data_IF_078019731756
#
_entry.id   IF_078019731756
#
_cell.length_a   1.000
_cell.length_b   1.000
_cell.length_c   1.000
_cell.angle_alpha   90.00
_cell.angle_beta   90.00
_cell.angle_gamma   90.00
#
_symmetry.space_group_name_H-M   'P 1'
#
loop_
_entity.id
_entity.type
_entity.pdbx_description
1 polymer ?
#
# COMPACT_ATOMS: atom_id res chain seq x y z
N UNK A 1 -6.37 4.23 -23.87
CA UNK A 1 -5.17 4.93 -23.88
C UNK A 1 -3.72 3.82 -23.84
N UNK A 2 -2.80 4.04 -24.19
CA UNK A 2 -1.81 2.56 -24.11
C UNK A 2 -0.82 3.03 -22.73
N UNK A 3 -0.99 2.50 -21.53
CA UNK A 3 -0.19 2.92 -20.87
C UNK A 3 0.62 1.65 -20.24
N UNK A 4 2.17 2.24 -19.63
CA UNK A 4 3.07 1.58 -19.07
C UNK A 4 2.96 1.62 -17.21
N UNK A 5 2.91 0.92 -16.67
CA UNK A 5 2.75 0.60 -15.44
C UNK A 5 4.19 0.03 -15.01
N UNK A 6 4.85 0.67 -14.04
CA UNK A 6 6.66 0.36 -13.85
C UNK A 6 6.27 0.29 -12.20
N UNK A 7 6.21 -0.63 -11.51
CA UNK A 7 6.61 -0.68 -9.88
C UNK A 7 7.01 -2.33 -9.39
N UNK A 8 6.97 -2.30 -8.04
CA UNK A 8 7.98 -3.39 -7.44
C UNK A 8 6.41 -4.33 -7.24
N UNK A 9 6.57 -5.67 -7.91
CA UNK A 9 5.47 -6.46 -7.96
C UNK A 9 5.49 -7.50 -6.93
N UNK A 10 5.64 -7.06 -5.56
CA UNK A 10 5.46 -7.32 -4.46
C UNK A 10 4.38 -7.38 -3.73
N UNK A 11 3.69 -8.45 -2.64
CA UNK A 11 2.83 -8.44 -1.64
C UNK A 11 2.79 -6.69 -1.07
N UNK A 12 3.78 -5.82 -1.25
CA UNK A 12 3.81 -4.36 -0.49
C UNK A 12 2.63 -3.56 -0.83
N UNK A 13 1.83 -2.78 -0.26
CA UNK A 13 0.88 -2.12 -0.53
C UNK A 13 0.94 -1.53 -1.82
N UNK A 14 1.92 -0.76 -2.05
CA UNK A 14 2.22 0.10 -3.54
C UNK A 14 2.44 -0.81 -4.89
N UNK A 15 2.63 -2.29 -4.57
CA UNK A 15 3.09 -3.40 -5.69
C UNK A 15 1.11 -3.90 -5.60
N UNK A 16 0.70 -3.96 -4.83
CA UNK A 16 -1.07 -4.28 -4.82
C UNK A 16 -1.29 -3.14 -5.20
N UNK A 17 -1.23 -1.97 -5.09
CA UNK A 17 -2.24 -0.60 -5.72
C UNK A 17 -1.79 -0.70 -7.22
N UNK A 18 -0.51 -0.63 -7.47
CA UNK A 18 -0.46 -0.26 -8.97
C UNK A 18 -0.67 -1.48 -10.09
N UNK A 19 -0.97 -2.88 -9.43
CA UNK A 19 -1.85 -4.02 -9.94
C UNK A 19 -2.86 -3.58 -9.88
N UNK A 20 -3.98 -3.60 -9.38
CA UNK A 20 -5.23 -3.11 -9.15
C UNK A 20 -5.89 -2.04 -9.84
N UNK A 21 -4.96 -1.15 -10.11
CA UNK A 21 -5.04 -0.07 -10.85
C UNK A 21 -4.67 0.24 -12.15
N UNK A 22 -4.12 -0.77 -12.55
CA UNK A 22 -3.42 -1.53 -13.86
C UNK A 22 -4.83 -2.63 -14.28
N UNK A 23 -5.70 -3.57 -13.46
CA UNK A 23 -6.71 -3.83 -13.74
C UNK A 23 -7.74 -3.13 -13.73
N UNK A 24 -8.28 -1.98 -12.94
CA UNK A 24 -9.36 -1.21 -13.10
C UNK A 24 -9.51 -0.47 -14.55
N UNK A 25 -8.11 0.00 -14.82
CA UNK A 25 -8.05 0.82 -16.11
C UNK A 25 -8.41 0.02 -17.60
N UNK A 26 -8.00 -1.48 -17.49
CA UNK A 26 -7.90 -2.32 -17.81
C UNK A 26 -9.41 -2.67 -18.31
N UNK A 27 -10.32 -2.56 -16.95
CA UNK A 27 -11.49 -2.92 -17.25
C UNK A 27 -12.60 -2.12 -18.35
N UNK A 28 -11.59 -0.47 -18.01
CA UNK A 28 -12.49 0.66 -18.71
C UNK A 28 -11.97 0.74 -19.68
N UNK A 29 -11.44 -0.45 -20.28
CA UNK A 29 -10.85 -0.11 -22.14
C UNK A 29 -9.91 0.06 -22.59
N UNK A 30 -8.59 0.44 -21.63
CA UNK A 30 -7.68 1.08 -21.86
C UNK A 30 -6.28 -0.60 -21.48
N UNK A 31 -5.01 -0.48 -22.77
CA UNK A 31 -3.81 -1.19 -22.69
C UNK A 31 -2.80 -1.06 -21.77
N UNK A 32 -3.16 -1.81 -20.97
CA UNK A 32 -1.57 -1.83 -19.63
C UNK A 32 -0.75 -2.97 -19.51
N UNK A 33 0.22 -1.76 -19.68
CA UNK A 33 2.19 -3.02 -19.59
C UNK A 33 2.67 -2.91 -18.77
N UNK A 34 2.05 -4.03 -17.74
CA UNK A 34 3.17 -3.96 -16.42
C UNK A 34 4.69 -4.25 -17.10
N UNK A 35 5.73 -3.59 -16.78
CA UNK A 35 7.24 -3.43 -16.61
C UNK A 35 7.72 -3.97 -15.21
N UNK A 36 8.26 -4.85 -15.15
CA UNK A 36 8.73 -4.87 -13.75
C UNK A 36 9.20 -6.42 -13.96
N UNK A 37 10.48 -7.09 -13.02
CA UNK A 37 11.22 -7.66 -12.48
C UNK A 37 10.78 -9.27 -12.92
N UNK A 38 9.23 -9.06 -12.60
CA UNK A 38 8.45 -10.67 -11.93
C UNK A 38 7.11 -10.10 -12.30
N UNK A 39 6.52 -11.25 -12.59
CA UNK A 39 4.60 -11.08 -12.81
C UNK A 39 4.11 -10.17 -11.73
N UNK A 40 3.47 -8.99 -11.60
CA UNK A 40 2.64 -8.14 -10.54
C UNK A 40 2.25 -9.15 -9.28
N UNK A 41 2.17 -9.08 -8.02
CA UNK A 41 1.00 -9.61 -7.38
C UNK A 41 -0.21 -9.79 -7.63
N UNK A 42 -1.27 -10.54 -7.36
CA UNK A 42 -2.72 -10.01 -7.74
C UNK A 42 -2.75 -10.15 -9.34
N UNK A 43 -2.01 -9.96 -10.34
CA UNK A 43 -2.14 -10.13 -11.60
C UNK A 43 -2.86 -11.80 -11.56
N UNK A 44 -3.63 -12.25 -11.80
CA UNK A 44 -4.03 -13.76 -11.65
C UNK A 44 -5.14 -13.67 -12.88
N UNK A 45 -5.21 -14.83 -13.87
CA UNK A 45 -6.07 -14.83 -15.18
C UNK A 45 -5.24 -14.62 -16.01
N UNK A 46 -6.27 -14.92 -17.00
CA UNK A 46 -6.14 -13.84 -19.18
C UNK A 46 -6.87 -12.89 -18.88
N UNK A 47 -6.06 -11.52 -19.25
CA UNK A 47 -6.92 -10.44 -19.56
C UNK A 47 -6.40 -10.18 -21.25
N UNK A 48 -7.24 -9.70 -21.80
CA UNK A 48 -7.21 -9.35 -23.82
C UNK A 48 -6.63 -8.45 -23.29
N UNK A 49 -6.34 -7.26 -22.82
CA UNK A 49 -5.84 -6.21 -22.55
C UNK A 49 -4.53 -5.53 -21.71
N UNK A 50 -4.11 -6.34 -20.62
CA UNK A 50 -2.80 -6.33 -20.34
C UNK A 50 -1.92 -7.66 -20.31
N UNK A 51 -0.95 -6.78 -20.73
CA UNK A 51 0.21 -7.57 -21.04
C UNK A 51 1.59 -7.09 -20.06
N UNK A 52 2.35 -8.11 -19.94
CA UNK A 52 3.60 -8.06 -18.41
C UNK A 52 4.57 -8.19 -19.22
N UNK A 53 5.45 -7.42 -19.40
CA UNK A 53 7.07 -7.25 -19.74
C UNK A 53 8.57 -7.75 -18.70
N UNK A 54 8.73 -8.14 -18.61
CA UNK A 54 9.91 -9.08 -17.53
C UNK A 54 11.13 -8.04 -18.03
N UNK A 55 11.61 -7.77 -16.85
CA UNK A 55 12.93 -7.08 -17.04
C UNK A 55 13.70 -7.86 -16.76
N UNK A 56 14.89 -8.46 -17.14
CA UNK A 56 15.90 -9.07 -17.72
C UNK A 56 17.21 -8.38 -17.13
N UNK A 57 17.93 -8.54 -16.20
CA UNK A 57 18.92 -8.28 -15.67
C UNK A 57 20.22 -9.32 -16.04
N UNK A 58 20.99 -9.32 -16.69
CA UNK A 58 21.50 -9.84 -17.33
C UNK A 58 23.47 -10.15 -16.50
N UNK A 59 23.55 -11.13 -15.68
CA UNK A 59 24.79 -11.53 -14.85
C UNK A 59 25.88 -11.01 -15.94
N UNK A 60 26.40 -10.23 -15.20
CA UNK A 60 28.25 -10.03 -15.69
C UNK A 60 29.21 -10.00 -14.99
N UNK A 61 30.38 -10.35 -15.19
CA UNK A 61 30.98 -10.98 -14.23
C UNK A 61 32.20 -9.49 -13.38
N UNK A 62 31.83 -8.44 -14.41
CA UNK A 62 32.01 -6.82 -13.81
C UNK A 62 31.18 -6.55 -13.14
N UNK A 63 30.02 -6.97 -13.25
CA UNK A 63 29.13 -6.04 -12.18
C UNK A 63 28.90 -6.60 -10.69
N UNK A 64 29.85 -5.77 -10.16
CA UNK A 64 29.36 -6.68 -8.24
C UNK A 64 27.90 -6.45 -7.67
N UNK A 65 27.08 -5.44 -8.59
CA UNK A 65 25.38 -5.28 -8.11
C UNK A 65 24.72 -5.61 -9.79
N UNK A 66 23.67 -5.88 -9.85
CA UNK A 66 22.89 -6.22 -10.93
C UNK A 66 22.82 -4.45 -11.68
N UNK A 67 22.86 -4.65 -12.75
CA UNK A 67 22.37 -2.50 -13.05
C UNK A 67 20.82 -2.60 -13.50
N UNK A 68 19.72 -3.29 -12.56
CA UNK A 68 18.67 -2.89 -12.74
C UNK A 68 18.07 -1.96 -13.26
N UNK A 69 18.45 -0.87 -12.49
CA UNK A 69 17.42 0.47 -13.27
C UNK A 69 17.95 0.62 -14.28
N UNK A 70 19.31 0.60 -15.08
CA UNK A 70 19.53 0.22 -17.01
C UNK A 70 18.93 -0.76 -17.68
N UNK A 71 18.55 -1.98 -16.93
CA UNK A 71 18.11 -2.86 -17.31
C UNK A 71 16.56 -2.52 -17.59
N UNK A 72 15.97 -1.85 -16.99
CA UNK A 72 14.76 -1.47 -16.61
C UNK A 72 14.53 -0.22 -17.54
N UNK A 73 15.42 0.51 -17.75
CA UNK A 73 15.11 1.80 -18.84
C UNK A 73 15.21 1.23 -20.16
N UNK A 74 16.22 0.18 -20.85
CA UNK A 74 16.33 -0.07 -21.88
C UNK A 74 14.96 -1.26 -22.31
N UNK A 75 14.37 -1.57 -20.89
CA UNK A 75 13.37 -2.60 -21.28
C UNK A 75 12.13 -1.89 -21.78
N UNK A 76 11.84 -0.12 -20.81
CA UNK A 76 11.08 0.70 -20.98
C UNK A 76 10.88 1.36 -22.57
N UNK A 77 12.19 1.74 -23.26
CA UNK A 77 12.15 2.07 -24.91
C UNK A 77 11.87 0.83 -25.40
N UNK A 78 12.09 -0.22 -25.41
CA UNK A 78 11.17 -1.50 -26.06
C UNK A 78 9.89 -1.54 -26.21
N UNK A 79 9.59 -1.51 -24.73
CA UNK A 79 8.03 -1.42 -24.65
C UNK A 79 7.21 -0.47 -25.21
N UNK A 80 7.67 0.86 -25.17
CA UNK A 80 7.46 2.06 -25.82
C UNK A 80 7.35 1.96 -27.24
N UNK A 81 8.59 1.63 -27.72
CA UNK A 81 8.63 1.35 -29.06
C UNK A 81 8.10 0.64 -29.83
N UNK A 82 7.86 -0.70 -29.46
CA UNK A 82 7.10 -1.70 -30.15
C UNK A 82 5.61 -1.83 -29.93
N UNK A 83 5.11 -1.16 -28.75
CA UNK A 83 3.68 -0.83 -28.52
C UNK A 83 2.97 0.66 -28.28
N UNK A 84 3.79 1.34 -28.86
CA UNK A 84 3.45 2.70 -28.77
C UNK A 84 2.63 3.12 -27.95
N UNK A 85 2.99 2.88 -26.95
CA UNK A 85 2.94 4.04 -25.38
C UNK A 85 2.24 5.57 -25.62
N UNK A 86 1.30 5.58 -24.76
CA UNK A 86 0.94 6.60 -24.34
C UNK A 86 1.44 7.53 -23.32
N UNK A 87 1.75 7.03 -22.32
CA UNK A 87 3.11 7.59 -21.22
C UNK A 87 3.13 6.51 -20.21
N UNK A 88 3.95 6.58 -19.62
CA UNK A 88 4.35 5.62 -18.53
C UNK A 88 4.27 6.24 -17.26
N UNK A 89 3.72 5.26 -16.41
CA UNK A 89 3.03 5.62 -14.85
C UNK A 89 4.14 4.85 -14.14
N UNK A 90 5.27 5.98 -13.16
CA UNK A 90 5.78 4.90 -12.36
C UNK A 90 5.84 5.54 -10.93
N UNK A 91 5.79 4.22 -10.30
CA UNK A 91 5.17 4.19 -8.74
C UNK A 91 6.52 4.24 -8.04
N UNK A 92 7.06 4.94 -7.34
CA UNK A 92 8.29 5.29 -6.75
C UNK A 92 9.22 6.64 -7.43
N UNK A 93 9.88 7.40 -6.69
CA UNK A 93 10.75 8.37 -7.51
C UNK A 93 12.08 7.72 -8.02
N UNK A 94 12.51 6.47 -7.29
CA UNK A 94 13.46 5.55 -7.22
C UNK A 94 13.37 4.28 -7.01
N UNK A 95 13.74 3.21 -8.27
CA UNK A 95 14.22 3.44 -9.81
C UNK A 95 13.80 3.78 -10.50
N UNK A 96 12.11 3.75 -10.35
CA UNK A 96 11.32 3.52 -11.29
C UNK A 96 10.93 4.67 -12.35
N UNK A 97 10.93 6.44 -11.45
CA UNK A 97 10.65 7.42 -12.71
C UNK A 97 12.49 7.65 -13.13
N UNK A 98 13.48 7.66 -12.37
CA UNK A 98 14.76 7.82 -12.77
C UNK A 98 15.06 6.92 -14.41
N UNK A 99 14.86 5.74 -14.19
CA UNK A 99 14.63 4.63 -15.14
C UNK A 99 13.77 5.56 -16.18
N UNK A 100 12.73 6.37 -15.90
CA UNK A 100 11.15 6.18 -17.09
C UNK A 100 12.29 7.30 -17.52
N UNK A 101 12.54 8.41 -16.94
CA UNK A 101 13.11 9.64 -17.18
C UNK A 101 14.36 9.25 -18.57
N UNK A 102 15.45 8.40 -18.21
CA UNK A 102 16.28 7.96 -18.93
C UNK A 102 15.64 7.09 -20.14
N UNK A 103 14.57 6.83 -20.09
CA UNK A 103 14.00 5.94 -21.32
C UNK A 103 13.26 7.44 -22.09
N UNK A 104 12.45 8.25 -21.16
CA UNK A 104 12.17 8.88 -21.91
C UNK A 104 13.24 9.81 -23.01
N UNK A 105 13.97 10.08 -22.67
CA UNK A 105 15.00 10.76 -23.19
C UNK A 105 15.57 10.07 -24.47
N UNK A 106 15.95 8.67 -24.35
CA UNK A 106 16.46 7.64 -25.50
C UNK A 106 15.26 7.66 -26.53
N UNK A 107 13.99 7.87 -26.19
CA UNK A 107 12.72 7.57 -26.98
C UNK A 107 12.74 8.77 -27.89
N UNK A 108 12.97 9.84 -27.04
CA UNK A 108 12.98 11.51 -27.96
C UNK A 108 14.26 11.19 -28.91
N UNK A 109 15.37 10.84 -28.32
CA UNK A 109 16.82 11.53 -29.15
C UNK A 109 16.37 10.11 -30.53
N UNK A 110 15.90 9.11 -30.49
CA UNK A 110 15.68 8.38 -31.29
C UNK A 110 14.69 8.58 -32.53
N UNK A 111 13.70 8.83 -32.15
CA UNK A 111 12.33 9.50 -32.68
C UNK A 111 11.37 10.78 -32.48
N UNK A 112 12.50 10.91 -32.15
CA UNK A 112 11.42 12.65 -31.99
C UNK A 112 10.75 12.96 -30.60
N UNK A 113 9.80 11.59 -30.60
CA UNK A 113 8.37 11.61 -29.52
C UNK A 113 9.34 11.82 -28.03
N UNK A 114 8.30 12.39 -27.46
CA UNK A 114 8.24 12.88 -25.95
C UNK A 114 7.09 11.89 -25.36
N UNK A 115 7.40 10.65 -24.40
CA UNK A 115 6.67 10.16 -23.89
C UNK A 115 6.16 10.81 -22.71
N UNK A 116 5.01 11.24 -21.86
CA UNK A 116 4.84 11.48 -20.46
C UNK A 116 5.54 10.44 -19.56
N UNK A 117 6.01 11.19 -18.52
CA UNK A 117 6.27 10.46 -17.26
C UNK A 117 5.51 10.57 -16.06
N UNK A 118 4.05 9.62 -15.30
CA UNK A 118 3.91 10.41 -14.48
C UNK A 118 4.15 9.72 -13.29
N UNK A 119 4.51 10.11 -12.13
CA UNK A 119 5.44 9.16 -10.99
C UNK A 119 4.55 9.36 -9.60
N UNK A 120 3.99 8.91 -8.77
CA UNK A 120 3.34 8.23 -7.94
C UNK A 120 4.13 8.01 -6.72
N UNK A 121 3.92 9.07 -5.39
CA UNK A 121 5.20 8.57 -4.42
C UNK A 121 4.24 8.23 -3.09
N UNK A 122 4.76 6.96 -3.06
CA UNK A 122 4.74 5.71 -1.91
C UNK A 122 4.92 5.87 -0.52
N UNK A 123 6.05 6.83 -0.40
CA UNK A 123 6.52 6.74 1.07
C UNK A 123 7.98 6.59 1.33
N UNK A 124 8.15 5.25 0.86
CA UNK A 124 9.21 4.44 1.45
C UNK A 124 10.46 5.37 0.50
N UNK A 125 10.49 6.13 -0.78
CA UNK A 125 11.15 6.80 -1.47
C UNK A 125 11.17 8.32 -0.44
N UNK A 126 10.46 8.75 -0.18
CA UNK A 126 10.34 9.79 0.50
C UNK A 126 10.57 9.50 2.31
N UNK A 127 10.41 9.19 2.73
CA UNK A 127 10.67 8.91 4.64
C UNK A 127 12.12 7.98 4.94
N UNK A 128 12.52 7.11 4.10
CA UNK A 128 13.18 6.11 4.39
C UNK A 128 14.45 6.18 3.61
N UNK A 129 14.35 5.50 2.00
CA UNK A 129 15.02 6.02 1.24
C UNK A 129 16.06 7.31 0.63
N UNK A 130 14.82 7.73 0.35
CA UNK A 130 14.63 9.44 -0.31
C UNK A 130 16.06 10.49 0.93
N UNK A 131 15.68 9.89 2.02
CA UNK A 131 16.15 10.78 3.03
C UNK A 131 17.93 10.68 2.98
N UNK A 132 18.30 9.60 2.83
CA UNK A 132 19.77 8.79 2.55
C UNK A 132 20.58 9.69 1.40
N UNK A 133 21.44 10.57 1.78
CA UNK A 133 22.50 11.86 1.10
C UNK A 133 22.83 11.12 -0.11
N UNK A 134 23.09 9.60 -0.03
CA UNK A 134 23.39 9.04 -1.40
C UNK A 134 22.61 9.20 -2.61
N UNK A 135 21.08 9.36 -2.12
CA UNK A 135 20.07 8.99 -3.05
C UNK A 135 19.29 10.29 -3.01
N UNK A 136 19.38 11.17 -2.35
CA UNK A 136 18.30 12.60 -2.15
C UNK A 136 18.69 13.07 -3.35
N UNK A 137 19.82 13.37 -4.16
CA UNK A 137 19.30 14.34 -5.06
C UNK A 137 19.21 13.61 -6.33
N UNK A 138 19.04 12.17 -6.60
CA UNK A 138 18.84 11.60 -7.91
C UNK A 138 17.22 11.91 -7.25
N UNK A 139 16.66 11.71 -6.45
CA UNK A 139 15.11 11.39 -5.89
C UNK A 139 14.80 12.61 -6.18
N UNK A 140 15.16 14.32 -6.05
CA UNK A 140 14.62 14.96 -6.28
C UNK A 140 14.66 15.30 -7.81
N UNK A 141 16.06 14.80 -8.21
CA UNK A 141 15.55 14.97 -9.27
C UNK A 141 14.66 14.25 -10.62
N UNK A 142 14.48 12.96 -10.27
CA UNK A 142 13.28 12.05 -10.51
C UNK A 142 11.97 12.76 -10.58
N UNK A 143 11.92 13.82 -9.70
CA UNK A 143 10.81 13.79 -9.14
C UNK A 143 10.57 15.14 -10.16
N UNK A 144 11.00 15.93 -10.09
CA UNK A 144 11.43 17.13 -10.89
C UNK A 144 11.38 17.17 -12.26
N UNK A 145 11.49 15.96 -12.53
CA UNK A 145 11.56 15.72 -14.22
C UNK A 145 10.71 15.14 -14.89
N UNK A 146 9.82 14.28 -13.83
CA UNK A 146 7.86 13.79 -13.85
C UNK A 146 7.46 15.10 -14.70
N UNK A 147 6.24 15.02 -15.62
CA UNK A 147 5.75 15.52 -16.33
C UNK A 147 4.37 15.99 -15.36
N UNK A 148 3.99 14.88 -14.22
CA UNK A 148 3.42 14.90 -13.20
C UNK A 148 3.72 14.14 -12.18
N UNK A 149 3.35 14.81 -10.91
CA UNK A 149 3.50 14.12 -9.84
C UNK A 149 2.08 13.90 -8.59
N UNK A 150 2.21 12.37 -8.06
CA UNK A 150 0.96 12.21 -7.46
C UNK A 150 1.80 11.63 -5.97
N UNK A 151 0.82 12.43 -5.09
CA UNK A 151 1.10 11.31 -3.82
C UNK A 151 0.12 10.62 -3.05
N UNK A 152 0.21 9.69 -2.41
CA UNK A 152 -1.02 9.09 -1.43
C UNK A 152 -1.67 9.88 -0.48
N UNK A 153 -1.30 10.99 -0.01
CA UNK A 153 -1.57 11.43 1.15
C UNK A 153 -1.36 13.08 1.20
N UNK A 154 -2.32 13.65 1.65
CA UNK A 154 -1.69 14.92 2.18
C UNK A 154 -0.29 15.42 2.64
N UNK A 155 0.10 15.02 3.83
CA UNK A 155 0.85 14.37 4.41
C UNK A 155 2.05 13.75 3.81
N UNK A 156 1.85 12.66 2.62
CA UNK A 156 3.41 12.75 2.29
C UNK A 156 3.44 13.67 1.38
N UNK A 157 2.66 14.40 0.61
CA UNK A 157 2.92 15.64 -0.14
C UNK A 157 3.84 16.62 0.81
N UNK A 158 3.65 16.70 1.91
CA UNK A 158 4.07 17.97 2.76
C UNK A 158 5.34 17.68 2.99
N UNK A 159 5.42 15.40 3.64
CA UNK A 159 6.60 15.62 3.90
C UNK A 159 8.04 15.35 2.54
N UNK A 160 7.21 15.47 1.39
CA UNK A 160 8.27 15.36 0.46
C UNK A 160 8.57 16.97 0.01
N UNK A 161 7.74 18.00 0.34
CA UNK A 161 8.39 19.20 -0.16
C UNK A 161 9.49 19.96 1.45
N UNK A 162 8.92 19.25 2.11
CA UNK A 162 9.69 19.10 3.58
C UNK A 162 11.31 18.98 3.22
N UNK A 163 11.37 17.57 2.78
CA UNK A 163 12.64 17.29 2.67
C UNK A 163 13.42 16.93 1.29
N UNK A 164 12.76 17.64 0.48
CA UNK A 164 13.20 17.87 -0.82
C UNK A 164 12.79 19.01 -1.81
N UNK A 165 13.47 19.90 -2.46
CA UNK A 165 13.35 21.02 -3.28
C UNK A 165 12.76 20.46 -4.13
N UNK A 166 11.59 20.23 -3.93
CA UNK A 166 10.52 20.22 -5.52
C UNK A 166 9.84 20.98 -6.12
N UNK A 167 9.90 21.39 -6.75
CA UNK A 167 9.63 22.83 -7.94
C UNK A 167 8.73 22.90 -8.73
N UNK A 168 7.56 21.18 -8.47
CA UNK A 168 6.45 21.32 -9.33
C UNK A 168 5.23 20.60 -8.25
N UNK A 169 4.10 21.05 -8.59
CA UNK A 169 2.81 20.76 -7.89
C UNK A 169 2.86 19.52 -7.66
N UNK A 170 2.03 18.40 -6.38
CA UNK A 170 2.57 17.58 -6.14
C UNK A 170 0.86 17.27 -6.02
N UNK A 171 -0.12 16.53 -6.87
CA UNK A 171 -1.24 16.04 -7.06
C UNK A 171 -1.85 15.35 -5.84
N UNK A 172 -2.59 15.42 -4.84
CA UNK A 172 -2.78 14.27 -4.22
C UNK A 172 -3.88 13.40 -4.65
N UNK A 173 -3.52 12.47 -4.67
CA UNK A 173 -4.21 11.30 -5.41
C UNK A 173 -4.35 9.84 -4.29
N UNK A 174 -5.23 9.90 -3.38
CA UNK A 174 -5.18 8.68 -2.08
C UNK A 174 -5.27 7.34 -2.57
N UNK A 175 -4.17 6.76 -1.99
CA UNK A 175 -4.47 5.19 -2.33
C UNK A 175 -6.33 4.78 -2.12
N UNK A 176 -6.58 3.61 -3.01
CA UNK A 176 -7.57 2.93 -2.42
C UNK A 176 -8.32 1.23 -2.73
N UNK A 177 -9.35 0.95 -2.38
CA UNK A 177 -9.71 0.10 -2.04
C UNK A 177 -10.66 -0.63 -2.88
N UNK A 178 -11.15 -2.23 -3.36
CA UNK A 178 -12.00 -2.58 -3.68
C UNK A 178 -12.71 -2.66 -2.87
N UNK A 179 -13.71 -1.62 -2.48
CA UNK A 179 -14.42 -2.41 -1.17
C UNK A 179 -15.48 -3.08 -1.40
N UNK A 180 -16.40 -3.68 -2.66
CA UNK A 180 -17.23 -4.92 -2.94
C UNK A 180 -16.53 -6.20 -2.31
N UNK A 181 -14.70 -6.28 -2.60
CA UNK A 181 -14.06 -7.08 -2.33
C UNK A 181 -14.11 -7.46 -1.16
N UNK A 182 -13.95 -6.66 -0.26
CA UNK A 182 -13.65 -6.40 1.40
C UNK A 182 -14.55 -6.33 1.88
N UNK A 183 -16.17 -6.28 1.72
CA UNK A 183 -17.18 -6.00 2.53
C UNK A 183 -17.78 -7.23 2.60
N UNK A 184 -17.11 -8.23 2.54
CA UNK A 184 -18.15 -9.36 2.59
C UNK A 184 -18.75 -9.88 3.93
N UNK A 185 -19.72 -10.73 4.12
CA UNK A 185 -20.57 -11.51 4.78
C UNK A 185 -19.31 -12.43 5.96
N UNK A 186 -19.15 -12.22 7.17
CA UNK A 186 -18.46 -12.97 7.91
C UNK A 186 -18.78 -14.68 7.80
N UNK A 187 -17.80 -15.68 7.48
CA UNK A 187 -18.08 -16.97 7.90
C UNK A 187 -18.26 -17.45 9.49
N UNK A 188 -19.38 -17.92 9.65
CA UNK A 188 -19.56 -18.30 10.68
C UNK A 188 -19.03 -19.22 11.42
N UNK A 189 -18.28 -20.32 10.28
CA UNK A 189 -18.10 -21.15 10.65
C UNK A 189 -16.24 -21.09 10.50
N UNK A 190 -15.84 -19.99 9.87
CA UNK A 190 -14.49 -19.78 9.93
C UNK A 190 -14.29 -19.16 11.23
N UNK A 191 -15.03 -18.05 12.00
CA UNK A 191 -15.50 -17.95 12.92
C UNK A 191 -14.96 -18.02 13.93
N UNK A 192 -16.01 -19.18 14.38
CA UNK A 192 -15.72 -20.66 15.00
C UNK A 192 -14.71 -21.46 15.37
N UNK A 193 -13.95 -21.32 14.20
CA UNK A 193 -12.79 -22.03 14.97
C UNK A 193 -11.57 -21.60 15.29
N UNK A 194 -11.64 -20.11 14.80
CA UNK A 194 -10.40 -19.01 15.85
C UNK A 194 -11.29 -18.48 16.97
N UNK A 195 -12.52 -18.63 17.21
CA UNK A 195 -12.84 -17.89 18.50
C UNK A 195 -14.04 -18.63 18.61
N UNK A 196 -14.13 -20.14 18.97
CA UNK A 196 -15.11 -20.91 19.67
C UNK A 196 -16.09 -20.83 20.98
N UNK A 197 -15.59 -20.07 21.92
CA UNK A 197 -16.19 -19.21 22.40
C UNK A 197 -16.24 -17.82 22.88
N UNK A 198 -17.24 -17.60 21.55
CA UNK A 198 -16.96 -16.00 21.03
C UNK A 198 -15.89 -15.30 21.70
N UNK A 199 -14.98 -15.45 21.85
CA UNK A 199 -14.03 -14.75 21.75
C UNK A 199 -13.75 -13.61 21.10
N UNK A 200 -13.50 -12.02 21.63
CA UNK A 200 -12.97 -11.06 20.69
C UNK A 200 -11.64 -11.40 19.18
N UNK A 201 -11.65 -10.97 18.43
CA UNK A 201 -11.03 -11.43 17.04
C UNK A 201 -10.20 -9.83 17.05
N UNK A 202 -8.46 -10.04 17.61
CA UNK A 202 -8.23 -9.13 16.99
C UNK A 202 -6.78 -9.49 16.13
N UNK A 203 -6.78 -8.65 15.34
CA UNK A 203 -5.80 -8.61 14.18
C UNK A 203 -4.51 -7.74 13.77
N UNK A 204 -3.65 -7.79 13.50
CA UNK A 204 -2.23 -7.04 12.80
C UNK A 204 -1.88 -7.69 11.57
N UNK A 205 -1.55 -6.64 10.61
CA UNK A 205 -1.17 -7.57 9.03
C UNK A 205 -0.21 -6.19 8.89
N UNK A 206 0.91 -7.04 8.27
CA UNK A 206 2.18 -6.16 8.07
C UNK A 206 3.04 -7.00 7.50
N UNK A 207 4.21 -6.50 7.12
CA UNK A 207 5.53 -6.97 6.80
C UNK A 207 6.38 -6.85 7.83
N UNK A 208 6.09 -7.08 9.05
CA UNK A 208 6.87 -6.81 10.51
C UNK A 208 8.42 -6.23 10.14
N UNK A 209 7.96 -4.79 9.69
CA UNK A 209 9.24 -4.37 10.17
C UNK A 209 9.70 -3.96 11.51
N UNK A 210 10.50 -3.02 11.91
CA UNK A 210 10.95 -2.26 13.05
C UNK A 210 9.91 -1.10 13.10
N UNK A 211 9.41 -0.35 12.08
CA UNK A 211 8.58 0.87 12.14
C UNK A 211 7.08 0.72 12.28
N UNK A 212 6.50 -0.88 11.70
CA UNK A 212 5.31 -1.30 12.66
C UNK A 212 5.03 -1.69 14.17
N UNK A 213 6.20 -1.63 14.90
CA UNK A 213 6.22 -1.57 16.10
C UNK A 213 5.31 -2.87 16.61
N UNK A 214 6.02 -4.04 16.48
CA UNK A 214 5.11 -5.39 16.78
C UNK A 214 5.82 -5.71 17.87
N UNK A 215 6.56 -4.86 18.76
CA UNK A 215 6.24 -4.96 20.27
C UNK A 215 5.67 -4.92 21.12
N UNK A 216 4.87 -3.32 20.22
CA UNK A 216 3.44 -2.34 20.76
C UNK A 216 2.48 -3.60 20.53
N UNK A 217 2.73 -3.93 19.55
CA UNK A 217 0.76 -4.82 19.06
C UNK A 217 0.90 -5.99 20.08
N UNK A 218 1.95 -6.96 20.67
CA UNK A 218 1.87 -7.61 21.42
C UNK A 218 1.47 -7.12 22.88
N UNK A 219 1.92 -6.32 23.14
CA UNK A 219 1.82 -5.58 24.81
C UNK A 219 0.13 -4.91 24.71
N UNK A 220 0.06 -4.56 23.51
CA UNK A 220 -1.50 -3.88 22.91
C UNK A 220 -2.45 -5.40 23.57
N UNK A 221 -1.89 -6.35 22.59
CA UNK A 221 -2.59 -7.30 22.61
C UNK A 221 -3.14 -8.05 24.21
N UNK A 222 -1.70 -8.32 25.06
CA UNK A 222 -0.80 -8.75 26.31
C UNK A 222 -2.53 -7.86 27.31
N UNK A 223 -2.68 -6.68 27.24
CA UNK A 223 -3.58 -5.71 27.92
C UNK A 223 -5.05 -6.20 27.72
N UNK A 224 -5.51 -5.84 26.45
CA UNK A 224 -6.90 -6.65 25.91
C UNK A 224 -6.99 -7.88 26.24
N UNK A 225 -5.93 -8.98 26.54
CA UNK A 225 -6.46 -10.48 26.33
C UNK A 225 -6.74 -10.44 27.63
N UNK A 226 -5.91 -10.03 28.73
CA UNK A 226 -6.17 -9.50 30.47
C UNK A 226 -7.44 -9.12 31.12
N UNK A 227 -8.36 -8.35 29.91
CA UNK A 227 -9.12 -7.55 30.32
C UNK A 227 -10.41 -8.54 30.00
N UNK A 228 -10.70 -9.05 28.56
CA UNK A 228 -11.61 -10.14 28.24
C UNK A 228 -10.86 -10.92 27.04
N UNK A 229 -12.18 -12.28 27.14
CA UNK A 229 -11.12 -13.26 26.16
C UNK A 229 -11.12 -12.71 24.82
N UNK A 230 -10.22 -13.39 24.32
CA UNK A 230 -9.37 -12.63 23.09
C UNK A 230 -8.52 -13.58 22.16
N UNK A 231 -8.21 -13.45 21.07
CA UNK A 231 -7.74 -13.76 20.00
C UNK A 231 -6.98 -12.84 19.14
N UNK A 232 -5.40 -13.34 18.88
CA UNK A 232 -5.10 -12.52 17.80
C UNK A 232 -4.52 -13.05 16.56
N UNK A 233 -4.95 -12.20 15.52
CA UNK A 233 -3.95 -13.03 14.18
C UNK A 233 -3.06 -11.97 13.87
N UNK A 234 -1.72 -13.10 13.50
CA UNK A 234 -0.63 -11.57 13.21
C UNK A 234 -0.72 -12.81 11.33
N UNK A 235 -0.75 -11.66 10.80
CA UNK A 235 -0.98 -12.04 9.07
C UNK A 235 0.17 -10.92 8.50
N UNK A 236 0.77 -11.87 7.83
CA UNK A 236 2.15 -11.27 7.46
C UNK A 236 3.67 -12.43 7.82
N UNK A 237 4.72 -11.22 6.81
CA UNK A 237 5.63 -11.64 7.45
C UNK A 237 6.87 -10.50 7.70
N UNK A 238 8.29 -10.69 8.45
CA UNK A 238 9.40 -9.88 8.35
C UNK A 238 10.20 -10.07 9.67
N UNK A 239 11.40 -9.06 9.26
CA UNK A 239 12.47 -9.27 10.84
C UNK A 239 12.12 -9.18 12.09
N UNK A 240 11.16 -8.85 12.45
CA UNK A 240 10.10 -8.59 13.66
C UNK A 240 9.38 -9.99 14.12
N UNK A 241 9.07 -11.05 13.27
CA UNK A 241 8.39 -12.19 13.60
C UNK A 241 9.04 -12.51 14.63
N UNK A 242 10.27 -13.33 14.37
CA UNK A 242 11.00 -13.39 15.68
C UNK A 242 10.54 -13.06 17.09
N UNK A 243 10.84 -11.86 17.37
CA UNK A 243 10.30 -11.19 18.52
C UNK A 243 8.71 -11.28 18.95
N UNK A 244 8.01 -11.61 18.04
CA UNK A 244 6.87 -11.82 17.86
C UNK A 244 6.28 -12.98 19.00
N UNK A 245 7.32 -13.93 18.24
CA UNK A 245 6.80 -14.92 18.54
C UNK A 245 7.43 -15.37 20.10
N UNK A 246 8.76 -14.66 20.40
CA UNK A 246 9.20 -14.97 21.65
C UNK A 246 8.30 -13.71 22.74
N UNK A 247 8.01 -12.87 22.40
CA UNK A 247 6.88 -11.99 23.49
C UNK A 247 5.28 -12.92 23.61
N UNK A 248 5.36 -13.97 22.38
CA UNK A 248 4.53 -15.01 22.65
C UNK A 248 4.48 -15.99 23.84
N UNK A 249 5.71 -15.85 24.00
CA UNK A 249 5.76 -17.24 25.17
C UNK A 249 6.26 -16.56 26.33
N UNK A 250 6.56 -15.92 26.24
CA UNK A 250 7.12 -14.65 27.54
C UNK A 250 5.71 -13.94 28.32
N UNK A 251 4.39 -13.70 27.54
CA UNK A 251 3.39 -13.34 27.79
C UNK A 251 2.44 -15.02 28.56
N UNK A 252 2.70 -16.00 28.18
CA UNK A 252 1.65 -17.40 27.68
C UNK A 252 0.69 -17.23 27.14
N UNK A 253 1.23 -16.65 25.94
CA UNK A 253 -0.26 -16.42 25.01
C UNK A 253 -0.21 -17.13 23.59
N UNK A 254 0.31 -18.65 23.87
CA UNK A 254 0.48 -19.67 22.64
C UNK A 254 -0.69 -20.01 22.17
N UNK A 255 -1.54 -20.11 23.25
CA UNK A 255 -3.26 -20.76 22.57
C UNK A 255 -4.13 -19.49 21.97
N UNK A 256 -3.60 -18.20 22.30
CA UNK A 256 -4.21 -16.87 21.67
C UNK A 256 -3.67 -16.17 20.77
N UNK A 257 -2.59 -16.69 20.25
CA UNK A 257 -1.99 -15.94 19.27
C UNK A 257 -1.74 -16.97 18.04
N UNK A 258 -1.79 -16.21 16.80
CA UNK A 258 -1.85 -17.30 15.65
C UNK A 258 -1.16 -16.19 14.41
N UNK A 259 0.18 -16.96 13.99
CA UNK A 259 0.88 -16.46 12.75
C UNK A 259 0.20 -16.71 11.83
N UNK A 260 -0.54 -16.56 10.69
CA UNK A 260 -1.05 -16.76 9.68
C UNK A 260 -0.03 -16.95 8.50
N UNK A 261 1.16 -15.90 8.95
CA UNK A 261 1.96 -15.82 7.36
C UNK A 261 1.03 -14.75 6.02
N UNK A 262 2.13 -14.65 5.03
CA UNK A 262 1.50 -13.81 4.35
C UNK A 262 -0.23 -14.45 3.71
N UNK A 263 -0.57 -13.44 3.81
CA UNK A 263 -2.06 -14.19 3.08
C UNK A 263 -2.72 -13.46 1.99
N UNK A 264 -3.12 -14.05 1.16
CA UNK A 264 -3.71 -13.51 0.04
C UNK A 264 -5.06 -12.97 -0.37
N UNK A 265 -6.03 -13.83 0.98
CA UNK A 265 -7.10 -13.74 0.99
C UNK A 265 -7.47 -13.39 2.06
N UNK A 266 -6.75 -11.49 2.08
CA UNK A 266 -7.31 -10.93 3.70
C UNK A 266 -8.84 -10.23 3.78
N UNK A 267 -9.88 -10.37 2.89
CA UNK A 267 -11.18 -10.16 2.95
C UNK A 267 -11.90 -11.09 3.58
N UNK A 268 -11.20 -12.32 3.75
CA UNK A 268 -12.38 -13.40 4.95
C UNK A 268 -11.72 -13.44 5.88
N UNK A 269 -10.35 -12.50 6.44
CA UNK A 269 -9.77 -12.72 7.85
C UNK A 269 -10.27 -11.86 8.46
N UNK A 270 -10.59 -10.29 7.60
CA UNK A 270 -10.56 -9.44 8.13
C UNK A 270 -12.34 -9.50 8.64
N UNK A 271 -13.02 -9.79 7.75
CA UNK A 271 -13.96 -9.86 8.25
C UNK A 271 -15.17 -10.69 9.19
N UNK A 272 -13.80 -11.48 10.03
CA UNK A 272 -14.30 -12.23 11.04
C UNK A 272 -13.92 -11.11 12.42
N UNK A 273 -12.74 -10.49 11.85
CA UNK A 273 -11.73 -9.45 13.02
C UNK A 273 -12.98 -8.36 13.47
N UNK A 274 -12.58 -8.29 14.77
CA UNK A 274 -13.42 -7.23 15.38
C UNK A 274 -12.67 -5.40 15.55
N UNK A 275 -11.48 -5.78 15.84
CA UNK A 275 -10.31 -4.84 16.00
C UNK A 275 -9.24 -5.08 14.70
N UNK A 276 -8.82 -3.97 14.30
CA UNK A 276 -7.23 -4.33 13.52
C UNK A 276 -6.27 -3.12 14.48
N UNK A 277 -4.85 -3.58 15.31
CA UNK A 277 -4.17 -2.59 15.08
C UNK A 277 -3.39 -2.34 14.38
N UNK A 278 -2.82 -0.87 14.63
CA UNK A 278 -1.41 -0.89 13.89
C UNK A 278 -1.03 0.26 14.55
N UNK A 279 -0.02 0.10 15.48
CA UNK A 279 0.72 1.30 16.23
C UNK A 279 2.16 1.61 15.63
N UNK A 280 1.60 1.61 14.19
CA UNK A 280 2.49 1.95 13.56
C UNK A 280 3.78 3.26 13.99
N UNK A 281 4.88 3.22 13.79
CA UNK A 281 5.83 4.63 14.05
C UNK A 281 5.63 5.76 12.42
N UNK A 282 5.25 4.68 11.68
CA UNK A 282 5.07 6.06 10.17
C UNK A 282 3.85 4.91 9.36
N UNK A 283 3.35 5.76 8.66
CA UNK A 283 2.32 5.39 7.66
C UNK A 283 2.35 6.41 6.47
N UNK A 284 2.94 6.36 5.01
CA UNK A 284 2.57 6.96 4.25
C UNK A 284 0.62 7.55 3.95
N UNK A 285 -0.23 6.46 4.49
CA UNK A 285 -1.65 6.49 4.16
C UNK A 285 -1.90 5.54 4.98
N UNK A 286 -1.68 4.10 5.05
CA UNK A 286 -2.32 3.40 5.96
C UNK A 286 -3.55 2.16 4.95
N UNK A 287 -2.95 1.75 3.63
CA UNK A 287 -3.50 0.39 3.54
C UNK A 287 -4.06 -0.28 3.84
N UNK A 288 -3.55 -1.52 5.03
CA UNK A 288 -4.09 -1.82 5.68
C UNK A 288 -5.12 -1.49 6.89
N UNK A 289 -4.73 -0.48 7.01
CA UNK A 289 -6.45 0.11 7.90
C UNK A 289 -7.23 0.39 6.94
N UNK A 290 -7.02 0.71 5.58
CA UNK A 290 -7.86 1.05 4.64
C UNK A 290 -9.00 -0.59 4.72
N UNK A 291 -8.17 -1.53 4.12
CA UNK A 291 -8.52 -2.84 3.84
C UNK A 291 -9.56 -3.20 4.99
N UNK A 292 -8.47 -2.75 6.41
CA UNK A 292 -9.92 -3.50 7.73
C UNK A 292 -11.25 -2.59 7.64
N UNK A 293 -11.15 -1.01 7.21
CA UNK A 293 -12.46 -0.26 7.52
C UNK A 293 -13.13 -0.53 6.35
N UNK A 294 -12.55 -1.42 5.52
CA UNK A 294 -13.66 -1.93 4.21
C UNK A 294 -14.71 -3.27 4.19
N UNK A 295 -13.33 -3.82 5.08
CA UNK A 295 -14.32 -4.91 5.80
C UNK A 295 -14.89 -4.86 7.11
N UNK A 296 -15.36 -3.71 7.65
CA UNK A 296 -15.86 -3.05 8.20
C UNK A 296 -15.18 -3.68 9.79
N UNK A 297 -13.79 -3.34 9.65
CA UNK A 297 -13.24 -4.01 11.51
C UNK A 297 -12.59 -2.34 11.77
N UNK A 298 -13.13 -2.59 13.28
CA UNK A 298 -12.75 -1.21 13.73
C UNK A 298 -11.05 -0.72 13.69
N UNK A 299 -10.16 0.22 13.67
CA UNK A 299 -9.03 0.50 13.32
C UNK A 299 -8.43 0.92 15.08
N UNK A 300 -7.81 0.97 15.63
CA UNK A 300 -7.11 0.92 16.93
C UNK A 300 -5.25 1.43 16.23
N UNK A 301 -4.87 2.50 16.26
CA UNK A 301 -3.96 2.88 15.57
C UNK A 301 -2.93 4.16 15.87
N UNK A 302 -1.81 4.09 15.70
CA UNK A 302 -1.18 5.86 16.04
C UNK A 302 -1.58 6.38 15.14
N UNK A 303 -1.10 7.96 15.58
CA UNK A 303 -1.27 8.80 14.78
C UNK A 303 -0.60 9.46 13.75
N UNK A 304 -0.18 8.33 13.42
CA UNK A 304 1.20 8.58 12.65
C UNK A 304 1.16 9.25 11.29
N UNK A 305 1.85 9.93 10.40
CA UNK A 305 1.49 10.19 9.16
C UNK A 305 -0.27 10.20 8.33
N UNK A 306 0.09 9.48 7.67
CA UNK A 306 -1.27 9.40 6.39
C UNK A 306 -2.31 8.50 7.28
N UNK A 307 -2.42 8.17 8.53
CA UNK A 307 -3.81 7.62 9.10
C UNK A 307 -4.48 8.38 9.71
N UNK A 308 -4.00 9.66 10.16
CA UNK A 308 -5.17 10.40 10.47
C UNK A 308 -6.30 10.91 8.95
N UNK A 309 -6.00 10.56 7.85
CA UNK A 309 -6.67 10.73 6.48
C UNK A 309 -7.80 9.77 6.59
N UNK A 310 -7.68 8.90 6.76
CA UNK A 310 -8.67 7.44 7.03
C UNK A 310 -9.83 6.95 8.12
N UNK A 311 -8.52 7.11 9.52
CA UNK A 311 -8.63 6.99 10.83
C UNK A 311 -9.14 7.83 11.45
N UNK A 312 -10.57 7.91 11.54
CA UNK A 312 -10.72 9.70 12.30
C UNK A 312 -11.06 8.93 13.27
N UNK A 313 -10.46 9.63 14.73
CA UNK A 313 -10.51 9.75 15.84
C UNK A 313 -12.16 9.99 16.38
N UNK A 314 -12.24 8.79 17.27
CA UNK A 314 -13.51 8.60 18.11
C UNK A 314 -14.19 8.69 17.17
N UNK A 315 -14.84 8.69 15.75
CA UNK A 315 -15.59 7.99 15.16
C UNK A 315 -15.56 7.15 13.86
N UNK A 316 -14.81 6.57 13.81
CA UNK A 316 -14.29 5.31 12.56
C UNK A 316 -13.45 4.90 13.21
N UNK A 317 -12.58 4.73 14.25
CA UNK A 317 -11.69 3.97 15.37
C UNK A 317 -10.69 5.37 16.32
N UNK A 318 -9.93 4.65 16.43
CA UNK A 318 -9.26 5.34 17.67
C UNK A 318 -7.97 6.18 17.12
N UNK A 319 -7.55 7.06 17.53
CA UNK A 319 -5.50 7.02 17.17
C UNK A 319 -5.32 7.77 18.66
N UNK A 320 -4.30 7.14 18.80
CA UNK A 320 -2.99 7.62 19.92
C UNK A 320 -1.57 7.98 19.19
N UNK A 321 -1.10 8.70 20.37
CA UNK A 321 0.37 9.30 19.73
C UNK A 321 1.02 7.85 19.87
N UNK A 322 1.80 7.76 19.15
CA UNK A 322 3.02 6.95 18.86
C UNK A 322 3.96 6.33 19.88
N UNK A 323 3.49 5.17 19.96
CA UNK A 323 4.06 4.37 21.72
C UNK A 323 3.18 4.41 22.30
N UNK A 324 2.29 5.41 22.35
CA UNK A 324 0.97 5.35 23.35
C UNK A 324 0.45 3.94 23.73
N UNK A 325 1.15 2.80 24.17
CA UNK A 325 0.25 1.17 24.21
C UNK A 325 -0.82 1.67 25.60
N UNK A 326 -1.05 2.40 26.31
CA UNK A 326 -1.74 2.47 27.76
C UNK A 326 -3.39 2.80 27.05
N UNK A 327 -3.06 3.98 25.78
CA UNK A 327 -4.20 4.69 25.53
C UNK A 327 -4.65 3.84 24.59
N UNK A 328 -4.00 3.41 23.58
CA UNK A 328 -4.18 2.24 22.56
C UNK A 328 -5.03 1.29 23.13
N UNK A 329 -4.16 0.61 23.99
CA UNK A 329 -5.23 -0.83 24.98
C UNK A 329 -6.51 -0.39 25.64
N UNK A 330 -6.52 0.89 26.47
CA UNK A 330 -7.71 1.43 26.95
C UNK A 330 -9.01 1.43 25.74
N UNK A 331 -8.38 2.24 24.47
CA UNK A 331 -9.71 2.54 23.78
C UNK A 331 -9.84 0.93 23.20
N UNK A 332 -8.88 -0.17 22.81
CA UNK A 332 -9.43 -1.39 22.46
C UNK A 332 -10.27 -1.93 23.24
N UNK A 333 -9.90 -1.98 24.73
CA UNK A 333 -10.60 -3.01 25.70
C UNK A 333 -12.34 -2.12 25.95
N UNK A 334 -12.24 -0.22 26.00
CA UNK A 334 -13.38 0.14 25.84
C UNK A 334 -14.62 -0.20 24.78
N UNK A 335 -13.85 -0.14 23.41
CA UNK A 335 -14.72 -0.67 22.29
C UNK A 335 -15.32 -1.66 21.92
N UNK A 336 -14.05 -2.82 22.82
CA UNK A 336 -14.51 -4.52 22.41
C UNK A 336 -15.60 -4.97 23.47
N UNK A 337 -15.67 -3.88 24.71
CA UNK A 337 -16.76 -4.16 26.11
C UNK A 337 -17.95 -3.87 25.63
N UNK A 338 -18.26 -2.66 24.80
CA UNK A 338 -19.65 -1.88 24.06
C UNK A 338 -19.43 -2.65 22.75
N UNK A 339 -20.91 -3.70 22.93
CA UNK A 339 -21.23 -4.17 21.37
C UNK A 339 -22.05 -3.25 20.22
N UNK A 340 -22.59 -2.34 21.42
CA UNK A 340 -23.14 -1.07 20.79
C UNK A 340 -22.60 0.16 19.81
N UNK A 341 -21.10 0.39 20.66
CA UNK A 341 -20.56 1.38 20.24
C UNK A 341 -19.52 1.11 19.11
N UNK A 342 -19.49 -0.77 19.11
CA UNK A 342 -18.17 -1.32 18.75
C UNK A 342 -19.17 -1.87 17.31
N UNK A 343 -20.75 -1.79 17.13
CA UNK A 343 -21.44 -2.23 15.97
C UNK A 343 -21.32 -0.23 15.39
N UNK A 344 -21.58 0.53 15.85
CA UNK A 344 -21.23 2.28 15.56
C UNK A 344 -20.40 2.50 14.41
N UNK A 345 -19.02 1.73 15.55
CA UNK A 345 -17.64 2.40 14.64
C UNK A 345 -17.97 1.27 13.55
N UNK A 346 -17.99 0.08 13.83
CA UNK A 346 -17.65 -0.89 12.62
C UNK A 346 -18.83 -0.15 11.31
N UNK A 347 -19.61 0.32 11.42
CA UNK A 347 -20.69 1.14 10.42
C UNK A 347 -19.82 2.32 9.93
N UNK A 348 -19.26 3.22 10.54
CA UNK A 348 -18.67 4.32 10.57
C UNK A 348 -17.18 3.98 9.86
N UNK A 349 -16.60 3.23 10.09
CA UNK A 349 -15.37 2.50 9.39
C UNK A 349 -15.41 2.15 7.59
N UNK A 350 -16.58 1.50 7.77
CA UNK A 350 -17.41 0.75 6.00
C UNK A 350 -17.69 2.25 5.47
N UNK A 351 -18.09 3.47 5.73
CA UNK A 351 -18.31 4.46 5.08
C UNK A 351 -17.68 5.17 4.59
N UNK A 352 -16.66 5.61 5.47
CA UNK A 352 -15.45 6.28 5.28
C UNK A 352 -14.50 5.55 4.60
N UNK A 353 -14.37 4.08 4.25
CA UNK A 353 -13.70 3.07 3.60
C UNK A 353 -14.07 3.94 2.25
N UNK A 354 -15.61 3.56 1.89
CA UNK A 354 -16.40 3.98 0.40
C UNK A 354 -15.74 5.61 -0.21
N UNK A 355 -15.36 6.40 0.69
CA UNK A 355 -14.65 7.33 0.03
C UNK A 355 -13.51 7.29 -0.65
N UNK A 356 -12.62 6.27 -0.79
CA UNK A 356 -11.47 5.35 -0.98
C UNK A 356 -11.77 4.30 -1.81
N UNK A 357 -13.07 4.23 -2.60
CA UNK A 357 -13.20 3.09 -3.18
C UNK A 357 -12.97 3.73 -4.61
N UNK A 358 -12.65 2.39 -5.05
CA UNK A 358 -11.61 2.18 -6.31
C UNK A 358 -12.10 3.19 -7.23
N UNK A 359 -13.99 2.83 -7.64
CA UNK A 359 -14.47 3.25 -8.65
C UNK A 359 -14.36 5.02 -8.42
N UNK A 360 -14.45 5.53 -7.34
CA UNK A 360 -13.97 7.25 -7.04
C UNK A 360 -12.89 7.13 -7.45
N UNK A 361 -11.85 6.59 -7.20
CA UNK A 361 -10.50 6.92 -7.37
C UNK A 361 -9.40 6.77 -9.06
N UNK A 362 -9.99 6.20 -9.02
CA UNK A 362 -9.78 5.65 -10.94
C UNK A 362 -9.85 6.58 -11.72
N UNK A 363 -11.33 7.08 -12.04
CA UNK A 363 -11.52 8.18 -12.33
C UNK A 363 -10.45 9.79 -12.37
N UNK A 364 -9.90 10.25 -11.04
CA UNK A 364 -8.67 10.81 -11.09
C UNK A 364 -7.78 10.34 -12.00
N UNK A 365 -7.54 9.15 -11.81
CA UNK A 365 -5.96 9.40 -12.93
C UNK A 365 -6.34 9.36 -14.10
N UNK A 366 -7.28 8.86 -14.65
CA UNK A 366 -7.87 8.73 -16.08
C UNK A 366 -7.63 10.32 -16.87
N UNK A 367 -8.48 11.67 -15.44
CA UNK A 367 -8.33 12.90 -15.61
C UNK A 367 -6.90 13.15 -15.83
N UNK A 368 -5.92 12.74 -14.97
CA UNK A 368 -4.80 12.85 -15.29
C UNK A 368 -4.34 12.62 -16.16
N UNK A 369 -4.27 11.60 -16.89
CA UNK A 369 -3.61 11.00 -18.03
C UNK A 369 -3.89 11.92 -19.31
N UNK A 370 -5.09 12.08 -19.42
CA UNK A 370 -5.66 12.52 -20.07
C UNK A 370 -5.49 13.81 -20.65
N UNK A 371 -4.67 14.73 -19.33
CA UNK A 371 -3.78 16.22 -19.96
C UNK A 371 -3.00 16.06 -20.39
N UNK A 372 -2.17 14.86 -20.40
CA UNK A 372 -0.98 14.28 -21.07
C UNK A 372 -1.13 13.43 -22.15
N UNK A 373 -1.95 12.81 -22.92
CA UNK A 373 -2.12 12.50 -23.95
C UNK A 373 -2.17 13.31 -25.14
N UNK A 374 -1.85 12.61 -26.23
CA UNK A 374 -2.20 13.14 -27.48
C UNK A 374 -3.38 13.75 -27.62
N UNK A 375 -3.62 14.74 -28.20
CA UNK A 375 -4.91 15.43 -28.70
C UNK A 375 -5.34 15.50 -29.81
N UNK A 376 -6.03 13.71 -29.91
CA UNK A 376 -6.84 13.48 -31.14
C UNK A 376 -6.99 12.03 -30.70
N UNK A 377 -6.44 10.82 -29.57
CA UNK A 377 -6.57 9.66 -29.66
C UNK A 377 -7.03 9.50 -28.11
N UNK A 378 -7.52 10.01 -27.33
CA UNK A 378 -8.33 9.78 -26.40
C UNK A 378 -9.91 9.58 -25.94
#
# INVERSE_FOLDING_TARGET
MKIGIVCYPTFGGSGVLATELGKALAEKGHEIHFITYQQPVRLNGFHTNIFYHEVRVPTYPLFDYPPYELALASTMVDVILNHDLDLIHAHYAIPHASAAYTAKQIVKQKTGRIVPVITTLHGTDITLVGRDKTYEPVVTFSINESDSITAVSENLKEETYKHFDIKKDIEVIHNFVDVHRYNKKPVAAFRQVIAPNNEKIIIHASNFRKIKRIDNVMEIFKNIHTALPSKLLMVGDGPERPLAEDLTRQYGLEADVRFLGKQEQMEEILAVSDVFLLPSEYESFGLAALEAMAASTVVISSDAGGLNEININGVTGYTSTVGDVAAMSKNAIELLQDEAKLKTYKHNALKEAKLFDIHHIIPKYEALYRKYCRTGDC
#
